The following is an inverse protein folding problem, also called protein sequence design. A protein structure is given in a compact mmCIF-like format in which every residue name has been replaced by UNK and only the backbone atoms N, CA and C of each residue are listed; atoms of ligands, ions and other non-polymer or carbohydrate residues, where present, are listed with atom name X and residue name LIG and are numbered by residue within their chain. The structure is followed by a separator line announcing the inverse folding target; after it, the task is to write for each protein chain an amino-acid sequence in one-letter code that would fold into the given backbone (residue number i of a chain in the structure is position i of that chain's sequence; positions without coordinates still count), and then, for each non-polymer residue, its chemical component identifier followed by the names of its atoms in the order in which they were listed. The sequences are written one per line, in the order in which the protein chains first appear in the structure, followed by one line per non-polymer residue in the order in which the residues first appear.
data_IF_815274144325
#
_entry.id   IF_815274144325
#
_cell.length_a   1.000
_cell.length_b   1.000
_cell.length_c   1.000
_cell.angle_alpha   90.00
_cell.angle_beta   90.00
_cell.angle_gamma   90.00
#
_symmetry.space_group_name_H-M   'P 1'
#
loop_
_entity.id
_entity.type
_entity.pdbx_description
1 polymer ?
#
# COMPACT_ATOMS: atom_id res chain seq x y z
N UNK A 1 23.86 -24.30 5.53
CA UNK A 1 24.61 -24.17 3.97
C UNK A 1 26.25 -22.81 4.31
N UNK A 2 26.24 -22.35 5.24
CA UNK A 2 27.05 -21.39 5.86
C UNK A 2 28.36 -21.57 4.32
N UNK A 3 29.67 -22.74 4.48
CA UNK A 3 30.14 -23.30 3.32
C UNK A 3 30.14 -23.07 2.24
N UNK A 4 28.88 -22.53 1.69
CA UNK A 4 28.96 -22.74 0.31
C UNK A 4 28.62 -21.35 0.05
N UNK A 5 27.95 -20.42 0.84
CA UNK A 5 28.04 -18.78 1.02
C UNK A 5 30.16 -17.97 0.66
N UNK A 6 30.33 -18.99 1.79
CA UNK A 6 32.08 -18.29 2.00
C UNK A 6 32.69 -18.97 0.97
N UNK A 7 32.54 -20.06 0.53
CA UNK A 7 32.90 -20.34 -0.36
C UNK A 7 33.36 -19.41 -1.73
N UNK A 8 32.11 -19.22 -1.98
CA UNK A 8 30.90 -18.35 -3.09
C UNK A 8 31.54 -17.24 -2.81
N UNK A 9 32.15 -16.55 -1.97
CA UNK A 9 32.63 -15.50 -2.10
C UNK A 9 34.08 -15.38 -1.39
N UNK A 10 34.96 -16.31 -1.79
CA UNK A 10 36.27 -16.49 -1.51
C UNK A 10 36.57 -16.36 -2.82
N UNK A 11 35.77 -17.02 -3.82
CA UNK A 11 35.47 -17.06 -5.15
C UNK A 11 35.52 -15.68 -6.09
N UNK A 12 35.40 -14.85 -5.36
CA UNK A 12 34.66 -13.58 -6.04
C UNK A 12 36.50 -12.80 -5.84
N UNK A 13 36.62 -11.49 -6.81
CA UNK A 13 37.48 -10.60 -6.81
C UNK A 13 37.84 -9.81 -5.15
N UNK A 14 36.94 -10.52 -4.61
CA UNK A 14 37.25 -9.79 -3.44
C UNK A 14 38.48 -9.88 -2.13
N UNK A 15 39.18 -9.31 -1.67
CA UNK A 15 40.74 -9.91 -0.88
C UNK A 15 40.37 -10.37 0.34
N UNK A 16 39.81 -11.96 0.00
CA UNK A 16 39.12 -12.32 1.15
C UNK A 16 40.28 -13.10 2.26
N UNK A 17 40.27 -12.83 2.89
CA UNK A 17 40.82 -13.66 4.49
C UNK A 17 39.56 -14.41 5.52
N UNK A 18 39.27 -15.96 4.96
CA UNK A 18 38.46 -16.57 5.43
C UNK A 18 38.91 -17.45 6.63
N UNK A 19 38.11 -17.63 7.83
CA UNK A 19 37.96 -18.18 8.80
C UNK A 19 36.61 -19.59 8.64
N UNK A 20 37.12 -20.63 8.53
CA UNK A 20 36.14 -21.66 8.14
C UNK A 20 36.12 -22.89 9.20
N UNK A 21 35.11 -23.67 8.60
CA UNK A 21 34.47 -24.98 9.44
C UNK A 21 34.52 -25.19 10.95
N UNK A 22 35.38 -25.22 12.27
CA UNK A 22 35.84 -24.83 13.56
C UNK A 22 36.56 -23.46 13.70
N UNK A 23 35.77 -22.74 13.43
CA UNK A 23 35.91 -21.24 14.27
C UNK A 23 35.30 -21.58 15.71
N UNK A 24 36.91 -21.12 16.56
CA UNK A 24 36.32 -20.87 17.90
C UNK A 24 36.78 -18.85 18.23
N UNK A 25 36.08 -18.49 18.85
CA UNK A 25 36.85 -17.30 19.58
C UNK A 25 37.78 -16.58 19.69
N UNK A 26 38.90 -17.44 19.94
CA UNK A 26 40.06 -17.15 19.96
C UNK A 26 40.50 -17.03 18.56
N UNK A 27 40.63 -17.65 17.01
CA UNK A 27 41.00 -17.70 16.27
C UNK A 27 39.87 -16.47 15.86
N UNK A 28 38.92 -15.59 16.12
CA UNK A 28 38.80 -14.46 15.45
C UNK A 28 39.21 -13.57 15.95
N UNK A 29 40.15 -13.38 17.51
CA UNK A 29 40.28 -12.62 18.13
C UNK A 29 41.55 -12.11 17.57
N UNK A 30 42.54 -13.66 17.15
CA UNK A 30 43.77 -13.65 16.75
C UNK A 30 43.93 -12.93 15.31
N UNK A 31 42.67 -13.24 14.53
CA UNK A 31 42.87 -12.80 13.17
C UNK A 31 42.83 -11.45 13.04
N UNK A 32 41.40 -10.79 14.13
CA UNK A 32 41.30 -9.01 13.86
C UNK A 32 42.24 -8.56 14.42
N UNK A 33 43.06 -9.23 15.58
CA UNK A 33 44.09 -8.26 16.29
C UNK A 33 45.42 -8.26 14.82
N UNK A 34 45.45 -9.54 13.87
CA UNK A 34 46.85 -9.48 13.38
C UNK A 34 46.27 -8.73 11.65
N UNK A 35 45.11 -8.50 11.63
CA UNK A 35 45.25 -7.56 10.18
C UNK A 35 44.38 -6.32 10.28
N UNK A 36 44.35 -6.25 8.94
CA UNK A 36 43.43 -4.61 8.96
C UNK A 36 42.34 -4.78 7.59
N UNK A 37 41.10 -5.05 7.80
CA UNK A 37 39.86 -4.97 7.05
C UNK A 37 39.20 -4.27 6.85
N UNK A 38 38.54 -3.92 5.80
CA UNK A 38 37.07 -2.91 5.35
C UNK A 38 35.61 -3.33 5.96
N UNK A 39 35.51 -4.75 5.86
CA UNK A 39 34.48 -5.33 6.28
C UNK A 39 34.85 -6.29 6.88
N UNK A 40 33.97 -6.64 8.55
CA UNK A 40 33.57 -8.04 9.35
C UNK A 40 32.53 -8.53 8.66
N UNK A 41 32.43 -9.65 8.18
CA UNK A 41 31.41 -11.02 7.71
C UNK A 41 31.22 -12.10 8.37
N UNK A 42 30.02 -12.37 9.11
CA UNK A 42 29.36 -13.59 9.87
C UNK A 42 28.74 -14.19 8.88
N UNK A 43 28.98 -15.83 8.45
CA UNK A 43 27.93 -16.39 7.74
C UNK A 43 28.29 -17.59 8.71
N UNK A 44 26.96 -17.67 9.72
CA UNK A 44 26.44 -18.71 10.48
C UNK A 44 25.23 -18.71 11.44
N UNK A 45 24.70 -19.42 12.02
CA UNK A 45 23.96 -19.27 12.97
C UNK A 45 24.26 -17.66 13.80
N UNK A 46 22.64 -17.49 14.29
CA UNK A 46 22.56 -16.78 15.34
C UNK A 46 21.20 -16.73 15.86
N UNK A 47 21.48 -16.00 16.93
CA UNK A 47 20.37 -15.98 18.07
C UNK A 47 20.12 -14.17 18.31
N UNK A 48 19.21 -14.08 19.32
CA UNK A 48 18.81 -12.50 19.58
C UNK A 48 20.22 -12.37 20.51
N UNK A 49 20.62 -13.18 21.09
CA UNK A 49 22.03 -13.34 22.46
C UNK A 49 23.45 -12.99 21.49
N UNK A 50 23.38 -13.02 20.36
CA UNK A 50 24.80 -12.86 19.80
C UNK A 50 24.88 -14.38 18.55
N UNK A 51 26.24 -14.31 18.14
CA UNK A 51 26.51 -15.00 17.39
C UNK A 51 27.16 -16.23 17.11
N UNK A 52 26.54 -17.71 16.77
CA UNK A 52 27.54 -18.54 17.24
C UNK A 52 28.26 -19.11 16.53
N UNK A 53 29.59 -19.32 17.70
CA UNK A 53 31.30 -19.74 16.81
C UNK A 53 30.88 -21.22 17.45
N UNK A 54 31.75 -21.61 17.65
CA UNK A 54 32.32 -23.43 17.25
C UNK A 54 32.21 -24.02 19.33
N UNK A 55 33.02 -23.10 19.60
CA UNK A 55 32.84 -22.59 21.39
C UNK A 55 31.52 -22.02 22.07
N UNK A 56 30.20 -21.85 21.11
CA UNK A 56 29.00 -21.30 21.52
C UNK A 56 29.20 -19.77 21.56
N UNK A 57 27.91 -18.97 22.08
CA UNK A 57 27.35 -17.46 21.47
C UNK A 57 28.61 -17.26 21.68
N UNK A 58 29.00 -15.96 21.47
CA UNK A 58 29.54 -14.60 21.17
C UNK A 58 28.76 -13.78 21.10
N UNK A 59 29.01 -12.90 22.59
CA UNK A 59 27.61 -12.02 22.67
C UNK A 59 28.30 -11.05 22.15
N UNK A 60 26.84 -9.89 22.42
CA UNK A 60 27.63 -8.66 21.67
C UNK A 60 28.40 -7.67 22.72
N UNK A 61 29.06 -8.00 23.71
CA UNK A 61 29.27 -7.42 24.86
C UNK A 61 30.96 -7.50 24.27
N UNK A 62 30.64 -9.24 23.76
CA UNK A 62 32.55 -9.49 23.24
C UNK A 62 33.06 -9.25 22.20
N UNK A 63 31.98 -9.40 21.14
CA UNK A 63 32.46 -8.55 19.58
C UNK A 63 32.21 -7.34 19.64
N UNK A 64 31.55 -6.55 20.29
CA UNK A 64 31.82 -4.94 20.35
C UNK A 64 33.57 -4.50 20.66
N UNK A 65 34.02 -5.29 21.20
CA UNK A 65 35.60 -4.28 21.57
C UNK A 65 36.45 -5.26 20.29
N UNK A 66 35.91 -6.14 19.77
CA UNK A 66 36.78 -6.48 18.35
C UNK A 66 36.32 -5.59 17.21
N UNK A 67 35.13 -5.11 17.22
CA UNK A 67 35.03 -4.39 15.42
C UNK A 67 34.84 -2.79 16.30
N UNK A 68 34.83 -2.54 17.50
CA UNK A 68 34.93 -0.90 17.48
C UNK A 68 36.14 -0.14 16.92
N UNK A 69 35.94 0.83 15.69
CA UNK A 69 36.45 1.58 15.22
C UNK A 69 37.68 1.20 14.25
N UNK A 70 36.99 -0.14 13.88
CA UNK A 70 37.61 -1.15 12.98
C UNK A 70 37.98 -1.56 11.63
N UNK A 71 35.81 -1.80 11.16
CA UNK A 71 35.42 -1.95 9.89
C UNK A 71 34.66 -0.61 9.89
N UNK A 72 34.42 -0.76 8.28
CA UNK A 72 33.51 0.45 8.04
C UNK A 72 32.36 -0.88 7.56
N UNK A 73 32.03 -1.42 7.33
CA UNK A 73 30.89 -2.05 7.22
C UNK A 73 30.81 -3.99 8.18
N UNK A 74 29.81 -3.93 8.94
CA UNK A 74 29.81 -5.83 9.15
C UNK A 74 28.85 -6.26 8.51
N UNK A 75 28.46 -7.36 8.48
CA UNK A 75 28.15 -8.03 7.61
C UNK A 75 27.19 -9.62 8.91
N UNK A 76 25.83 -9.35 9.25
CA UNK A 76 25.32 -10.20 10.25
C UNK A 76 24.83 -11.51 9.16
N UNK A 77 25.14 -11.88 8.80
CA UNK A 77 24.46 -12.96 7.33
C UNK A 77 24.23 -14.25 8.61
N UNK A 78 23.40 -13.91 9.48
CA UNK A 78 22.80 -14.53 10.63
C UNK A 78 21.50 -14.30 11.04
N UNK A 79 20.79 -15.46 11.95
CA UNK A 79 19.58 -15.31 11.94
C UNK A 79 19.07 -14.31 12.98
N UNK A 80 18.01 -13.62 13.46
CA UNK A 80 18.19 -12.81 14.92
C UNK A 80 18.79 -11.17 15.18
N UNK A 81 19.55 -11.09 14.23
CA UNK A 81 20.82 -10.16 14.46
C UNK A 81 20.61 -8.75 14.66
N UNK A 82 19.16 -8.51 14.93
CA UNK A 82 19.08 -6.96 15.01
C UNK A 82 19.55 -6.07 16.39
N UNK A 83 19.52 -6.71 17.32
CA UNK A 83 19.87 -6.10 18.43
C UNK A 83 21.17 -6.15 18.66
N UNK A 84 22.14 -7.19 18.31
CA UNK A 84 23.53 -7.01 17.83
C UNK A 84 23.89 -5.91 16.94
N UNK A 85 23.38 -6.09 15.91
CA UNK A 85 23.42 -4.72 14.72
C UNK A 85 22.96 -3.25 15.75
N UNK A 86 21.83 -3.30 16.13
CA UNK A 86 21.69 -1.68 16.85
C UNK A 86 23.13 -1.35 17.73
N UNK A 87 23.43 -2.42 18.87
CA UNK A 87 24.39 -2.32 19.31
C UNK A 87 25.95 -1.64 18.66
N UNK A 88 26.32 -2.84 17.86
CA UNK A 88 27.62 -2.66 17.09
C UNK A 88 27.60 -0.89 16.21
N UNK A 89 26.01 -0.56 15.84
CA UNK A 89 25.75 0.65 14.70
C UNK A 89 26.03 1.77 15.85
N UNK A 90 25.69 1.50 17.13
CA UNK A 90 25.51 2.86 18.00
C UNK A 90 26.99 3.13 18.63
N UNK A 91 27.77 1.96 18.79
CA UNK A 91 29.00 1.67 19.70
C UNK A 91 30.04 1.97 18.43
N UNK A 92 30.03 2.13 17.47
CA UNK A 92 31.02 2.00 16.30
C UNK A 92 30.38 2.85 15.09
N UNK A 93 31.85 3.34 14.45
CA UNK A 93 31.42 4.23 13.14
C UNK A 93 30.99 3.31 11.89
N UNK A 94 31.10 1.81 12.07
CA UNK A 94 31.03 0.59 10.87
C UNK A 94 29.24 1.05 10.79
N UNK A 95 28.71 0.56 9.20
CA UNK A 95 27.72 0.74 8.72
C UNK A 95 27.25 -1.16 9.47
N UNK A 96 25.93 -1.47 9.50
CA UNK A 96 25.79 -2.99 9.62
C UNK A 96 24.36 -3.18 9.09
N UNK A 97 24.97 -4.34 8.20
CA UNK A 97 23.56 -5.07 7.83
C UNK A 97 23.70 -6.05 8.62
N UNK A 98 21.84 -6.63 8.66
CA UNK A 98 21.70 -7.73 9.33
C UNK A 98 20.31 -8.45 9.41
N UNK A 99 19.87 -9.39 9.66
CA UNK A 99 18.41 -9.57 9.78
C UNK A 99 17.53 -9.82 10.65
N UNK A 100 16.77 -9.54 10.74
CA UNK A 100 15.43 -8.70 11.65
C UNK A 100 14.66 -10.34 12.05
N UNK A 101 14.74 -11.18 11.78
CA UNK A 101 13.75 -12.34 12.11
C UNK A 101 14.98 -13.66 11.43
N UNK A 102 14.80 -14.99 11.86
CA UNK A 102 14.94 -16.02 10.69
C UNK A 102 14.88 -15.65 9.16
N UNK A 103 16.14 -16.14 8.19
CA UNK A 103 15.99 -16.28 7.30
C UNK A 103 16.38 -17.72 6.95
N UNK A 104 15.63 -18.51 5.38
CA UNK A 104 15.67 -19.09 5.03
C UNK A 104 17.45 -19.76 3.99
N UNK A 105 17.97 -20.47 4.85
CA UNK A 105 19.68 -20.77 4.05
C UNK A 105 19.57 -20.78 2.56
N UNK A 106 18.93 -20.67 2.03
CA UNK A 106 18.60 -20.18 0.25
C UNK A 106 19.06 -18.75 0.36
N UNK A 107 17.76 -18.16 1.35
CA UNK A 107 17.48 -16.90 0.75
C UNK A 107 19.10 -15.95 1.46
N UNK A 108 19.77 -16.71 1.95
CA UNK A 108 20.60 -15.86 3.11
C UNK A 108 22.01 -16.38 2.05
N UNK A 109 22.17 -17.27 1.20
CA UNK A 109 23.08 -17.74 0.60
C UNK A 109 23.17 -16.70 -0.56
N UNK A 110 22.20 -16.49 -1.20
CA UNK A 110 21.16 -16.10 -2.46
C UNK A 110 21.71 -14.38 -2.27
N UNK A 111 21.51 -13.58 -1.16
CA UNK A 111 22.05 -12.29 -0.27
C UNK A 111 22.77 -12.20 -0.26
N UNK A 112 24.00 -13.29 0.78
CA UNK A 112 25.17 -12.80 0.29
C UNK A 112 26.31 -12.76 -0.78
N UNK A 113 26.08 -14.21 -1.22
CA UNK A 113 26.50 -14.28 -3.14
C UNK A 113 26.19 -12.65 -3.55
N UNK A 114 25.01 -12.68 -4.05
CA UNK A 114 24.56 -11.15 -4.38
C UNK A 114 25.66 -9.70 -3.93
N UNK A 115 25.18 -9.69 -2.57
CA UNK A 115 25.62 -8.81 -1.86
C UNK A 115 27.32 -8.67 -2.41
N UNK A 116 28.48 -9.42 -1.70
CA UNK A 116 29.17 -9.83 -2.28
C UNK A 116 29.84 -9.31 -4.06
N UNK A 117 29.16 -9.38 -4.76
CA UNK A 117 29.39 -9.70 -6.52
C UNK A 117 28.93 -8.20 -6.80
N UNK A 118 27.92 -7.45 -5.92
CA UNK A 118 27.70 -5.96 -5.85
C UNK A 118 28.96 -5.26 -5.37
N UNK A 119 29.41 -5.89 -4.37
CA UNK A 119 30.28 -5.55 -4.39
C UNK A 119 31.81 -5.51 -5.12
N UNK A 120 31.52 -5.87 -6.16
CA UNK A 120 33.03 -6.18 -6.83
C UNK A 120 33.37 -5.13 -8.37
N UNK A 121 32.33 -3.91 -8.51
CA UNK A 121 32.26 -2.82 -9.63
C UNK A 121 32.66 -1.30 -9.41
N UNK A 122 33.06 -0.73 -8.32
CA UNK A 122 32.47 0.38 -7.54
C UNK A 122 33.07 1.41 -6.16
N UNK A 123 32.41 1.33 -5.28
CA UNK A 123 30.70 1.61 -4.71
C UNK A 123 30.69 2.59 -3.06
N UNK A 124 29.33 2.14 -3.06
CA UNK A 124 28.78 2.27 -1.58
C UNK A 124 28.03 1.12 -1.32
N UNK A 125 28.05 1.03 0.21
CA UNK A 125 27.88 -0.36 1.01
C UNK A 125 25.75 -0.57 0.41
N UNK A 126 24.96 0.54 0.29
CA UNK A 126 24.00 0.53 0.71
C UNK A 126 23.36 -0.01 -0.36
N UNK A 127 24.18 0.64 -2.12
CA UNK A 127 23.63 0.47 -3.04
C UNK A 127 23.71 -1.17 -3.25
N UNK A 128 24.81 -2.04 -3.07
CA UNK A 128 25.16 -3.61 -2.85
C UNK A 128 24.09 -4.68 -1.60
N UNK A 129 23.83 -3.61 -1.29
CA UNK A 129 22.36 -4.12 0.02
C UNK A 129 21.26 -3.92 -0.80
N UNK A 130 21.16 -3.26 -1.46
CA UNK A 130 19.44 -2.43 -2.19
C UNK A 130 19.44 -3.70 -3.79
N UNK A 131 20.31 -4.11 -4.01
CA UNK A 131 20.57 -5.25 -5.12
C UNK A 131 20.33 -6.34 -4.50
N UNK A 132 21.34 -6.92 -3.45
CA UNK A 132 21.36 -8.12 -2.44
C UNK A 132 20.13 -8.59 -2.11
N UNK A 133 19.60 -7.84 -1.25
CA UNK A 133 18.44 -7.73 -0.43
C UNK A 133 17.24 -8.99 -1.34
N UNK A 134 16.65 -9.82 -0.54
CA UNK A 134 15.79 -10.63 -1.43
C UNK A 134 14.08 -9.61 -2.02
N UNK A 135 13.48 -9.63 -2.91
CA UNK A 135 12.49 -9.29 -3.54
C UNK A 135 11.11 -8.95 -2.44
N UNK A 136 10.78 -7.89 -1.85
CA UNK A 136 9.84 -7.54 -1.10
C UNK A 136 10.00 -8.27 0.37
N UNK A 137 11.36 -8.68 0.50
CA UNK A 137 11.72 -9.13 1.98
C UNK A 137 12.08 -8.18 3.11
N UNK A 138 11.16 -7.86 4.08
CA UNK A 138 11.18 -6.97 4.94
C UNK A 138 12.46 -7.93 6.32
N UNK A 139 13.18 -9.26 5.82
CA UNK A 139 13.91 -9.87 6.67
C UNK A 139 15.57 -9.18 7.06
N UNK A 140 16.00 -8.51 6.20
CA UNK A 140 17.44 -7.74 6.46
C UNK A 140 16.70 -6.44 5.75
N UNK A 141 18.08 -5.67 6.67
CA UNK A 141 18.24 -4.21 7.15
C UNK A 141 19.23 -3.87 6.65
N UNK A 142 19.40 -2.58 6.56
CA UNK A 142 20.90 -1.81 6.54
C UNK A 142 20.73 -0.67 7.81
N UNK A 143 21.83 -0.60 8.43
CA UNK A 143 21.74 0.48 9.76
C UNK A 143 23.26 1.13 9.34
N UNK A 144 22.98 2.58 9.10
CA UNK A 144 23.95 3.36 8.05
C UNK A 144 25.09 3.40 9.67
N UNK A 145 26.33 3.37 9.30
CA UNK A 145 27.41 3.71 10.03
C UNK A 145 27.71 4.87 11.26
N UNK A 146 27.95 5.28 12.29
CA UNK A 146 27.83 6.78 12.76
C UNK A 146 29.49 7.63 11.63
N UNK A 147 30.01 7.52 10.82
CA UNK A 147 30.90 8.03 9.77
C UNK A 147 29.42 8.36 8.89
N UNK A 148 29.46 9.38 9.22
CA UNK A 148 28.38 10.28 7.87
C UNK A 148 29.51 10.97 6.97
N UNK A 149 29.33 9.97 5.93
CA UNK A 149 30.02 9.96 4.55
C UNK A 149 29.56 11.54 4.32
N UNK A 150 30.91 11.84 3.81
CA UNK A 150 30.54 13.39 3.58
C UNK A 150 30.16 13.94 2.02
N UNK A 151 29.54 12.99 1.33
CA UNK A 151 29.14 12.77 0.44
C UNK A 151 27.70 12.93 0.44
N UNK A 152 27.34 11.85 1.53
CA UNK A 152 25.70 11.47 1.89
C UNK A 152 25.39 13.04 3.01
N UNK A 153 26.34 13.46 3.22
CA UNK A 153 26.48 14.90 4.51
C UNK A 153 25.88 16.23 3.37
N UNK A 154 26.63 16.07 2.28
CA UNK A 154 26.06 17.23 1.45
C UNK A 154 24.78 17.03 0.51
N UNK A 155 24.90 15.69 -0.02
CA UNK A 155 23.33 15.28 -0.18
C UNK A 155 22.29 15.42 0.65
N UNK A 156 22.43 15.13 2.00
CA UNK A 156 21.61 15.32 3.11
C UNK A 156 21.17 16.52 3.91
N UNK A 157 21.99 17.71 3.04
CA UNK A 157 22.02 19.18 3.31
C UNK A 157 20.82 19.82 2.49
N UNK A 158 21.29 19.46 1.49
CA UNK A 158 20.68 19.56 -0.02
C UNK A 158 19.49 18.97 -0.02
N UNK A 159 19.18 17.80 0.28
CA UNK A 159 17.63 17.29 0.69
C UNK A 159 16.99 17.74 1.86
N UNK A 160 17.57 18.34 2.88
CA UNK A 160 16.78 19.34 3.99
C UNK A 160 16.71 20.49 3.59
N UNK A 161 17.59 21.31 2.71
CA UNK A 161 17.11 22.68 1.87
C UNK A 161 15.95 22.34 1.01
N UNK A 162 15.74 21.09 0.54
CA UNK A 162 14.56 21.25 -0.59
C UNK A 162 13.65 20.67 0.51
N UNK A 163 13.56 20.23 1.72
CA UNK A 163 12.42 19.78 2.63
C UNK A 163 12.07 21.17 2.67
N UNK A 164 12.63 21.94 3.39
CA UNK A 164 12.58 23.60 3.92
C UNK A 164 11.98 24.62 2.93
N UNK A 165 12.45 24.32 1.36
CA UNK A 165 11.78 24.70 0.59
C UNK A 165 9.89 23.97 0.51
N UNK A 166 10.33 22.63 0.47
CA UNK A 166 8.77 22.21 0.14
C UNK A 166 7.86 22.25 1.58
N UNK A 167 8.62 22.19 2.49
CA UNK A 167 7.75 22.45 3.68
C UNK A 167 7.01 23.97 3.19
N UNK A 168 8.09 25.30 3.06
CA UNK A 168 7.73 26.44 3.12
C UNK A 168 5.96 26.43 1.82
N UNK A 169 6.08 25.98 0.70
CA UNK A 169 5.85 25.90 -0.55
C UNK A 169 4.07 25.26 0.13
N UNK A 170 4.06 24.14 0.92
CA UNK A 170 3.33 23.46 1.82
C UNK A 170 2.32 24.46 2.82
N UNK A 171 3.29 25.03 3.24
CA UNK A 171 2.76 25.93 4.05
C UNK A 171 1.98 27.23 3.83
N UNK A 172 2.70 27.84 2.80
CA UNK A 172 1.94 28.53 1.63
C UNK A 172 0.68 27.82 0.79
N UNK A 173 0.61 26.54 0.77
CA UNK A 173 -0.78 25.80 -0.01
C UNK A 173 -1.42 25.47 1.06
N UNK A 174 -1.33 25.56 2.44
CA UNK A 174 -2.74 25.46 3.14
C UNK A 174 -3.17 27.10 3.60
N UNK A 175 -2.32 28.14 3.78
CA UNK A 175 -2.69 29.25 4.12
C UNK A 175 -3.52 29.70 2.72
N UNK A 176 -3.32 28.94 1.47
CA UNK A 176 -4.25 29.06 0.19
C UNK A 176 -5.71 28.63 0.66
N UNK A 177 -5.34 27.46 0.86
CA UNK A 177 -5.97 26.59 1.23
C UNK A 177 -7.53 26.90 2.78
N UNK A 178 -7.16 27.12 3.52
CA UNK A 178 -7.78 27.84 4.67
C UNK A 178 -8.57 29.21 4.34
N UNK A 179 -7.94 30.47 3.59
CA UNK A 179 -8.76 31.12 2.84
C UNK A 179 -9.65 30.68 1.99
N UNK A 180 -9.14 29.57 1.46
CA UNK A 180 -10.63 29.35 0.45
C UNK A 180 -11.98 28.30 0.92
N UNK A 181 -11.46 27.64 2.53
CA UNK A 181 -12.75 27.10 3.25
C UNK A 181 -13.43 28.57 3.85
N UNK A 182 -12.80 29.16 4.22
CA UNK A 182 -13.38 30.86 4.84
C UNK A 182 -14.04 31.16 3.64
N UNK A 183 -14.05 31.34 2.56
CA UNK A 183 -14.47 31.84 1.03
C UNK A 183 -16.17 31.08 1.03
N UNK A 184 -15.73 29.57 1.36
CA UNK A 184 -16.83 28.76 0.95
C UNK A 184 -17.63 28.85 2.42
N UNK A 185 -17.41 28.78 3.70
CA UNK A 185 -18.34 29.47 4.76
C UNK A 185 -19.36 30.65 4.17
N UNK A 186 -18.64 31.33 3.94
CA UNK A 186 -18.97 33.03 3.97
C UNK A 186 -20.09 32.68 2.51
N UNK A 187 -20.04 31.86 1.81
CA UNK A 187 -20.95 31.28 0.46
C UNK A 187 -22.05 30.06 1.40
N UNK A 188 -22.03 29.06 2.12
CA UNK A 188 -22.72 28.42 3.35
C UNK A 188 -23.90 29.31 3.87
N UNK A 189 -23.34 30.15 4.59
CA UNK A 189 -24.21 31.36 5.24
C UNK A 189 -24.98 32.01 4.01
N UNK A 190 -24.73 32.66 3.38
CA UNK A 190 -25.29 33.10 2.19
C UNK A 190 -26.72 32.26 1.59
N UNK A 191 -26.22 31.14 1.41
CA UNK A 191 -27.36 29.82 1.09
C UNK A 191 -28.21 29.86 2.22
N UNK A 192 -27.87 30.12 3.46
CA UNK A 192 -28.33 29.33 4.61
C UNK A 192 -29.64 31.03 5.11
N UNK A 193 -29.40 31.93 5.09
CA UNK A 193 -30.10 33.13 4.83
C UNK A 193 -30.93 33.27 2.98
N UNK A 194 -30.61 32.88 2.08
CA UNK A 194 -31.39 32.27 0.66
C UNK A 194 -32.38 31.28 1.09
N UNK A 195 -32.31 30.32 1.24
CA UNK A 195 -33.03 29.40 2.31
C UNK A 195 -34.26 30.12 3.40
N UNK A 196 -34.25 31.09 4.65
CA UNK A 196 -34.63 30.90 5.43
C UNK A 196 -35.82 32.30 4.10
N UNK A 197 -34.90 32.96 3.90
CA UNK A 197 -35.99 33.76 2.90
C UNK A 197 -37.20 33.29 1.47
N UNK A 198 -36.41 32.36 1.41
CA UNK A 198 -37.44 30.79 0.61
C UNK A 198 -38.12 30.41 1.12
N UNK A 199 -37.91 30.22 2.54
CA UNK A 199 -39.20 29.50 3.29
C UNK A 199 -40.12 30.41 3.82
N UNK A 200 -39.98 31.97 4.36
CA UNK A 200 -40.52 32.64 4.68
C UNK A 200 -41.48 33.32 2.99
N UNK A 201 -41.19 33.31 2.29
CA UNK A 201 -42.23 33.27 0.82
C UNK A 201 -43.10 32.22 0.57
N UNK A 202 -42.28 31.18 0.51
CA UNK A 202 -43.35 29.77 0.36
C UNK A 202 -44.49 29.70 1.96
N UNK A 203 -44.35 30.10 3.19
CA UNK A 203 -44.93 30.11 4.34
C UNK A 203 -45.94 31.27 3.66
N UNK A 204 -45.76 32.34 3.58
CA UNK A 204 -46.84 33.61 3.39
C UNK A 204 -47.63 33.46 2.06
N UNK A 205 -47.40 32.04 0.99
CA UNK A 205 -47.90 31.92 -0.19
C UNK A 205 -48.67 30.76 0.29
N UNK A 206 -48.05 29.73 1.16
CA UNK A 206 -49.22 29.10 1.71
C UNK A 206 -50.13 29.23 2.73
N UNK A 207 -50.18 30.48 3.44
CA UNK A 207 -50.67 31.20 4.33
C UNK A 207 -52.09 31.72 3.62
N UNK A 208 -51.73 32.51 2.41
CA UNK A 208 -52.79 32.87 1.36
C UNK A 208 -53.31 32.15 0.77
N UNK A 209 -52.47 31.01 -0.25
CA UNK A 209 -53.36 29.91 -0.13
C UNK A 209 -54.01 28.78 0.27
N UNK A 210 -55.10 29.06 0.85
CA UNK A 210 -56.16 28.20 1.90
C UNK A 210 -56.75 27.47 1.38
N UNK A 211 -56.57 26.01 1.39
CA UNK A 211 -57.15 24.58 0.92
C UNK A 211 -58.31 24.89 0.74
N UNK A 212 -59.09 25.39 0.92
CA UNK A 212 -60.58 25.30 1.51
C UNK A 212 -61.64 25.61 0.14
N UNK A 213 -60.72 26.35 -0.75
CA UNK A 213 -61.14 26.61 -1.84
C UNK A 213 -60.99 25.86 -2.63
N UNK A 214 -59.66 25.10 -3.08
CA UNK A 214 -59.17 25.16 -4.46
C UNK A 214 -59.92 23.37 -4.32
N UNK A 215 -59.59 22.68 -3.52
CA UNK A 215 -59.87 21.25 -3.44
C UNK A 215 -61.29 20.76 -3.92
N UNK A 216 -62.17 21.36 -4.09
CA UNK A 216 -63.74 20.47 -4.75
C UNK A 216 -63.98 21.12 -6.19
N UNK A 217 -63.54 22.15 -6.43
CA UNK A 217 -63.74 23.10 -7.95
C UNK A 217 -62.95 22.41 -8.83
N UNK A 218 -62.05 22.31 -8.58
CA UNK A 218 -60.44 21.71 -9.40
C UNK A 218 -61.07 20.03 -9.87
N UNK A 219 -61.09 19.67 -8.55
CA UNK A 219 -61.87 18.03 -8.76
C UNK A 219 -62.67 17.43 -9.36
N UNK A 220 -63.59 18.20 -9.54
CA UNK A 220 -64.92 18.27 -10.19
C UNK A 220 -64.76 18.33 -11.27
N UNK A 221 -64.04 19.81 -11.72
CA UNK A 221 -64.21 20.26 -12.98
C UNK A 221 -62.59 18.76 -13.76
N UNK A 222 -61.91 18.11 -13.01
CA UNK A 222 -60.91 17.10 -13.44
C UNK A 222 -61.72 15.78 -13.88
N UNK A 223 -62.74 15.84 -13.00
CA UNK A 223 -63.84 14.70 -13.41
C UNK A 223 -64.59 14.91 -14.13
N UNK A 224 -65.18 15.92 -14.70
CA UNK A 224 -66.27 16.39 -15.59
C UNK A 224 -65.66 15.83 -17.06
N UNK A 225 -64.05 16.67 -17.05
CA UNK A 225 -63.14 16.28 -18.39
C UNK A 225 -62.98 15.09 -18.96
N UNK A 226 -62.63 14.48 -18.04
CA UNK A 226 -62.52 12.77 -17.50
C UNK A 226 -63.75 11.77 -18.23
N UNK A 227 -65.03 11.89 -17.36
CA UNK A 227 -66.01 11.67 -17.98
C UNK A 227 -66.28 12.11 -19.51
N UNK A 228 -66.61 13.50 -19.43
CA UNK A 228 -66.78 13.66 -21.22
C UNK A 228 -65.93 13.06 -21.83
N UNK A 229 -64.58 12.87 -22.15
CA UNK A 229 -63.55 12.16 -22.78
C UNK A 229 -63.62 10.72 -22.70
N UNK A 230 -64.49 10.15 -21.60
CA UNK A 230 -64.69 8.74 -21.61
C UNK A 230 -66.18 8.17 -22.67
N UNK A 231 -66.92 9.25 -22.28
CA UNK A 231 -67.74 9.32 -23.14
C UNK A 231 -68.05 9.40 -25.04
N UNK A 232 -66.69 10.81 -25.37
CA UNK A 232 -66.78 10.50 -26.25
C UNK A 232 -65.95 9.00 -27.12
N UNK A 233 -65.10 8.92 -26.46
CA UNK A 233 -64.45 7.78 -26.84
C UNK A 233 -65.39 6.45 -26.89
N UNK A 234 -66.76 6.09 -25.86
CA UNK A 234 -67.58 5.17 -26.45
C UNK A 234 -68.70 5.42 -27.25
N UNK A 235 -68.84 6.72 -27.69
CA UNK A 235 -69.65 7.29 -28.42
C UNK A 235 -69.13 7.18 -29.91
N UNK A 236 -67.69 7.03 -29.84
CA UNK A 236 -66.81 6.90 -30.93
C UNK A 236 -66.69 5.53 -31.80
N UNK A 237 -66.56 4.55 -30.27
CA UNK A 237 -66.40 3.06 -30.52
C UNK A 237 -67.42 2.61 -31.17
N UNK A 238 -68.73 3.18 -30.93
CA UNK A 238 -69.81 2.63 -31.19
C UNK A 238 -70.10 2.73 -32.59
N UNK A 239 -69.83 4.44 -33.24
CA UNK A 239 -69.94 4.88 -34.35
C UNK A 239 -69.43 4.14 -35.37
N UNK A 240 -68.06 3.67 -35.33
CA UNK A 240 -67.34 2.50 -35.61
C UNK A 240 -67.58 1.10 -35.90
N UNK A 241 -68.17 0.63 -34.60
CA UNK A 241 -69.15 -0.67 -34.79
C UNK A 241 -70.59 -0.56 -35.67
N UNK A 242 -70.93 0.06 -36.02
CA UNK A 242 -72.51 0.70 -36.62
C UNK A 242 -71.78 0.89 -38.22
N UNK A 243 -70.92 1.78 -38.04
CA UNK A 243 -70.70 2.13 -39.56
C UNK A 243 -69.79 0.79 -40.46
N UNK A 244 -69.41 0.13 -40.31
CA UNK A 244 -68.51 -0.97 -40.17
C UNK A 244 -69.79 -2.25 -41.04
N UNK A 245 -71.05 -1.99 -40.77
CA UNK A 245 -72.29 -2.90 -40.93
C UNK A 245 -72.46 -2.57 -41.76
N UNK A 246 -72.47 -1.57 -42.61
CA UNK A 246 -73.11 -1.30 -44.31
C UNK A 246 -72.21 -1.37 -45.43
N UNK A 247 -70.87 -1.69 -45.48
CA UNK A 247 -70.35 -1.93 -46.81
C UNK A 247 -69.28 -3.35 -46.71
N UNK A 248 -70.51 -4.49 -47.30
CA UNK A 248 -69.40 -5.62 -47.27
C UNK A 248 -69.35 -6.75 -46.65
N UNK A 249 -70.09 -8.10 -46.29
CA UNK A 249 -70.10 -8.55 -45.52
C UNK A 249 -69.42 -10.10 -45.40
N UNK A 250 -68.45 -9.31 -44.73
CA UNK A 250 -67.58 -10.43 -43.56
C UNK A 250 -67.10 -9.53 -42.21
N UNK A 251 -67.94 -9.61 -41.69
CA UNK A 251 -67.76 -9.23 -40.07
C UNK A 251 -66.89 -9.83 -38.92
N UNK A 252 -65.45 -9.60 -39.13
CA UNK A 252 -64.72 -9.95 -37.54
C UNK A 252 -65.39 -9.44 -36.86
N UNK A 253 -65.92 -10.42 -35.76
CA UNK A 253 -66.02 -9.68 -34.50
C UNK A 253 -65.22 -8.86 -33.50
N UNK A 254 -65.40 -7.98 -32.91
CA UNK A 254 -64.66 -7.21 -32.49
C UNK A 254 -64.14 -8.04 -30.68
N UNK A 255 -63.07 -9.03 -31.03
CA UNK A 255 -62.88 -9.32 -29.45
C UNK A 255 -63.63 -9.12 -28.35
N UNK A 256 -64.43 -9.87 -27.56
CA UNK A 256 -64.43 -9.34 -26.15
C UNK A 256 -63.16 -9.06 -25.20
N UNK A 257 -62.04 -9.96 -25.48
CA UNK A 257 -60.68 -10.01 -24.51
C UNK A 257 -60.10 -8.40 -25.07
N UNK A 258 -60.14 -7.99 -26.11
CA UNK A 258 -59.58 -6.00 -25.82
C UNK A 258 -60.50 -5.33 -24.86
N UNK A 259 -61.62 -5.83 -24.84
CA UNK A 259 -62.12 -4.50 -24.25
C UNK A 259 -61.86 -4.78 -22.52
N UNK A 260 -61.69 -6.40 -22.22
CA UNK A 260 -61.57 -6.97 -20.87
C UNK A 260 -59.58 -6.86 -20.45
N UNK A 261 -59.13 -6.49 -21.47
CA UNK A 261 -57.23 -6.07 -21.32
C UNK A 261 -57.27 -4.79 -21.10
N UNK A 262 -57.99 -3.65 -22.03
CA UNK A 262 -57.97 -2.56 -21.37
C UNK A 262 -58.29 -1.66 -19.78
N UNK A 263 -59.35 -2.53 -19.94
CA UNK A 263 -59.63 -2.11 -18.18
C UNK A 263 -58.99 -2.86 -17.27
N UNK A 264 -58.10 -4.01 -17.69
CA UNK A 264 -56.88 -4.40 -16.59
C UNK A 264 -55.17 -3.45 -16.53
N UNK A 265 -55.30 -3.02 -17.90
CA UNK A 265 -54.08 -2.14 -18.32
C UNK A 265 -54.33 -0.63 -17.19
N UNK A 266 -55.63 -0.33 -16.69
CA UNK A 266 -56.16 0.84 -16.12
C UNK A 266 -55.88 1.08 -14.75
N UNK A 267 -56.00 -0.32 -13.88
CA UNK A 267 -56.21 -0.60 -12.85
C UNK A 267 -54.57 -0.81 -12.27
N UNK A 268 -53.67 -1.53 -13.50
CA UNK A 268 -52.08 -1.57 -13.31
C UNK A 268 -51.32 -0.78 -13.60
N UNK A 269 -51.88 0.48 -13.88
CA UNK A 269 -51.19 1.83 -13.72
C UNK A 269 -50.61 2.56 -12.53
N UNK A 270 -51.62 2.36 -11.43
CA UNK A 270 -51.44 3.13 -9.94
C UNK A 270 -50.47 2.62 -8.91
N UNK A 271 -49.86 1.70 -9.50
CA UNK A 271 -49.07 0.66 -8.41
C UNK A 271 -47.42 0.87 -8.26
N UNK A 272 -47.17 1.54 -9.66
CA UNK A 272 -45.82 1.27 -9.80
C UNK A 272 -44.60 2.41 -9.81
N UNK A 273 -44.74 3.00 -8.46
CA UNK A 273 -43.48 4.16 -8.08
C UNK A 273 -43.42 4.34 -6.63
N UNK A 274 -42.07 3.14 -6.49
CA UNK A 274 -41.09 2.77 -5.70
C UNK A 274 -40.10 2.27 -5.64
N UNK A 275 -38.62 3.04 -5.67
CA UNK A 275 -37.72 2.67 -5.53
C UNK A 275 -36.21 1.78 -6.75
N UNK A 276 -35.22 2.49 -6.40
CA UNK A 276 -34.03 1.83 -7.33
C UNK A 276 -32.84 2.65 -7.31
N UNK A 277 -31.82 1.98 -7.24
CA UNK A 277 -30.25 2.74 -7.05
C UNK A 277 -29.47 1.48 -5.62
N UNK A 278 -28.32 1.42 -5.72
CA UNK A 278 -26.58 1.90 -6.74
C UNK A 278 -26.04 0.68 -6.16
N UNK A 279 -24.54 0.77 -6.68
CA UNK A 279 -23.24 0.89 -6.04
C UNK A 279 -21.91 0.67 -7.09
N UNK A 280 -20.73 -0.09 -6.84
CA UNK A 280 -19.15 0.40 -7.18
C UNK A 280 -18.30 -0.28 -7.40
N UNK A 281 -16.80 0.35 -8.00
CA UNK A 281 -15.41 -0.54 -7.97
C UNK A 281 -14.15 0.17 -8.15
N UNK A 282 -13.04 -0.27 -8.19
CA UNK A 282 -11.50 0.63 -7.64
C UNK A 282 -10.53 -0.51 -7.94
N UNK A 283 -9.23 0.31 -8.60
CA UNK A 283 -8.31 -0.19 -8.09
C UNK A 283 -6.79 0.28 -9.17
N UNK A 284 -5.77 0.27 -9.39
CA UNK A 284 -4.27 0.28 -8.44
C UNK A 284 -2.99 -0.07 -9.00
N UNK A 285 -1.98 0.07 -8.49
CA UNK A 285 -0.53 0.14 -9.07
C UNK A 285 0.06 0.37 -9.85
N UNK A 286 1.16 0.63 -9.90
CA UNK A 286 3.44 0.50 -9.39
C UNK A 286 4.34 1.03 -9.86
N UNK A 287 5.43 1.05 -9.40
CA UNK A 287 7.02 1.34 -9.92
C UNK A 287 8.22 0.60 -9.32
N UNK A 288 9.40 1.33 -10.38
CA UNK A 288 10.41 0.60 -9.97
C UNK A 288 11.52 1.74 -10.54
N UNK A 289 12.84 1.48 -10.70
CA UNK A 289 14.26 1.25 -10.83
C UNK A 289 15.32 1.82 -10.84
N UNK A 290 17.27 1.92 -10.77
CA UNK A 290 17.74 1.15 -9.94
C UNK A 290 19.38 1.60 -10.37
N UNK A 291 20.68 1.23 -9.68
CA UNK A 291 22.07 1.64 -9.83
C UNK A 291 23.19 1.18 -9.20
N UNK A 292 24.63 0.60 -9.66
CA UNK A 292 25.26 -0.01 -8.21
C UNK A 292 27.19 -0.11 -8.93
N UNK A 293 27.64 -0.67 -8.17
CA UNK A 293 29.26 -0.44 -7.73
C UNK A 293 30.29 -1.56 -6.72
N UNK A 294 31.29 -1.35 -6.23
CA UNK A 294 32.48 -2.42 -5.56
C UNK A 294 32.89 -2.11 -4.04
N UNK A 295 33.06 -2.97 -3.23
CA UNK A 295 33.93 -3.09 -1.52
C UNK A 295 34.59 -3.94 -1.37
N UNK A 296 35.51 -4.42 -0.47
CA UNK A 296 36.57 -5.55 0.05
C UNK A 296 36.20 -6.03 1.38
N UNK A 297 36.52 -7.04 1.39
CA UNK A 297 36.19 -7.71 3.01
C UNK A 297 37.24 -9.12 3.79
N UNK A 298 36.74 -9.40 4.89
CA UNK A 298 37.11 -10.49 5.68
C UNK A 298 35.81 -11.25 6.33
N UNK A 299 35.34 -12.80 6.07
CA UNK A 299 34.78 -14.02 6.19
C UNK A 299 34.83 -14.51 7.22
N UNK A 300 33.74 -14.89 8.08
CA UNK A 300 33.91 -16.00 8.76
C UNK A 300 32.91 -16.76 8.98
N UNK A 301 33.07 -18.13 8.35
CA UNK A 301 32.10 -18.95 8.65
C UNK A 301 32.42 -19.85 9.27
N UNK A 302 31.10 -20.58 10.07
CA UNK A 302 31.24 -21.73 10.89
C UNK A 302 30.46 -22.94 10.82
N UNK A 303 31.04 -24.60 10.73
CA UNK A 303 30.40 -25.37 9.95
C UNK A 303 29.95 -25.77 11.39
N UNK A 304 28.51 -26.69 10.44
CA UNK A 304 27.58 -27.82 11.72
C UNK A 304 28.50 -28.30 12.07
N UNK A 305 28.23 -27.77 13.71
CA UNK A 305 28.70 -28.50 15.16
C UNK A 305 27.90 -29.92 15.09
N UNK A 306 27.31 -30.17 13.95
CA UNK A 306 26.67 -31.88 14.21
C UNK A 306 25.42 -32.14 15.10
N UNK A 307 24.06 -32.29 14.00
CA UNK A 307 23.48 -32.76 14.42
C UNK A 307 23.55 -34.37 14.68
N UNK A 308 23.48 -34.44 16.28
CA UNK A 308 23.62 -36.22 16.49
C UNK A 308 21.61 -36.92 15.88
N UNK A 309 21.76 -37.30 14.91
CA UNK A 309 20.48 -37.85 15.16
C UNK A 309 21.18 -39.50 15.41
N UNK A 310 20.36 -39.54 16.75
CA UNK A 310 20.16 -40.94 17.25
C UNK A 310 18.89 -41.84 16.31
N UNK A 311 19.08 -42.45 15.40
CA UNK A 311 18.33 -43.62 14.49
C UNK A 311 18.76 -45.00 15.12
N UNK A 312 17.55 -45.78 15.48
CA UNK A 312 18.19 -47.26 15.43
C UNK A 312 17.52 -47.88 14.01
N UNK A 313 18.18 -48.43 13.37
CA UNK A 313 17.84 -49.20 12.07
C UNK A 313 17.69 -48.66 10.77
#
# INVERSE_FOLDING_TARGET
MAEAEVQSIVNSRLDVRALFSKVERDDLVREVIAGKYDILWFATHGTESGIMLSDGILTESALLPLVKDRFDLIVLNTCESLMTAIMLQNESSATVVCTIRSVPDYDAFQTGTLFAAALERGSTFFEAFTRARPGGNNSYIYLSGGSVDRESRKVREDLTGKMDEMSKRNDARFQALENKVEQLGQKIDRLTVLETDVRSVYNKLNQQVTPAEFDRRYLWAMFAIVLVLSVVVAILIYFLATSGNTANGHLSTVPTDFVQHLHRMFVAGMFRIRGYLPVTGAGALSPDDGGLLSIAGVFVGVGDVGQRQQHYV
#
